data_IF_067275896004
#
_entry.id   IF_067275896004
#
_cell.length_a   1.000
_cell.length_b   1.000
_cell.length_c   1.000
_cell.angle_alpha   90.00
_cell.angle_beta   90.00
_cell.angle_gamma   90.00
#
_symmetry.space_group_name_H-M   'P 1'
#
loop_
_entity.id
_entity.type
_entity.pdbx_description
1 polymer ?
#
# COMPACT_ATOMS: atom_id res chain seq x y z
N UNK A 1 57.52 -49.63 -73.95
CA UNK A 1 56.55 -50.73 -74.89
C UNK A 1 55.30 -50.53 -74.26
N UNK A 2 54.38 -50.29 -74.88
CA UNK A 2 53.47 -50.92 -75.36
C UNK A 2 52.60 -50.85 -74.42
N UNK A 3 50.90 -51.01 -74.40
CA UNK A 3 49.97 -50.68 -75.11
C UNK A 3 48.87 -49.86 -74.82
N UNK A 4 48.61 -49.29 -75.59
CA UNK A 4 46.56 -48.60 -75.05
C UNK A 4 45.99 -50.02 -75.48
N UNK A 5 44.73 -50.29 -74.71
CA UNK A 5 43.84 -50.33 -75.26
C UNK A 5 42.19 -49.55 -74.85
N UNK A 6 41.55 -48.44 -75.90
CA UNK A 6 40.67 -48.25 -75.54
C UNK A 6 39.48 -49.94 -75.98
N UNK A 7 38.58 -49.69 -75.16
CA UNK A 7 36.99 -50.14 -75.39
C UNK A 7 36.05 -49.02 -75.89
N UNK A 8 35.87 -48.80 -76.93
CA UNK A 8 34.36 -48.24 -76.88
C UNK A 8 33.05 -49.36 -76.97
N UNK A 9 32.66 -48.89 -76.34
CA UNK A 9 31.06 -49.68 -76.54
C UNK A 9 29.97 -49.08 -75.59
N UNK A 10 29.00 -48.05 -75.31
CA UNK A 10 28.36 -47.89 -77.11
C UNK A 10 26.75 -48.24 -77.14
N UNK A 11 25.96 -47.46 -76.39
CA UNK A 11 24.87 -47.17 -76.15
C UNK A 11 24.31 -45.98 -75.94
N UNK A 12 24.07 -45.29 -77.13
CA UNK A 12 23.12 -44.17 -77.09
C UNK A 12 21.74 -44.37 -76.50
N UNK A 13 21.25 -43.91 -75.57
CA UNK A 13 20.23 -43.60 -74.96
C UNK A 13 19.14 -42.56 -75.30
N UNK A 14 18.50 -41.86 -76.22
CA UNK A 14 17.90 -40.90 -76.68
C UNK A 14 17.14 -40.68 -75.30
N UNK A 15 16.86 -40.07 -74.24
CA UNK A 15 15.93 -39.54 -73.30
C UNK A 15 15.26 -38.01 -74.09
N UNK A 16 14.65 -37.71 -74.43
CA UNK A 16 13.82 -36.59 -74.75
C UNK A 16 13.60 -35.71 -73.73
N UNK A 17 14.46 -34.69 -73.57
CA UNK A 17 14.01 -33.45 -72.91
C UNK A 17 12.47 -33.36 -72.67
N UNK A 18 11.59 -33.56 -71.59
CA UNK A 18 10.31 -32.64 -71.07
C UNK A 18 10.56 -31.70 -69.96
N UNK A 19 10.87 -30.11 -70.76
CA UNK A 19 11.14 -29.36 -69.80
C UNK A 19 9.52 -28.81 -69.35
N UNK A 20 9.37 -29.71 -67.96
CA UNK A 20 8.45 -29.91 -67.18
C UNK A 20 8.71 -28.61 -65.96
N UNK A 21 8.46 -27.53 -66.64
CA UNK A 21 8.07 -25.92 -65.27
C UNK A 21 7.44 -26.33 -64.28
N UNK A 22 8.11 -26.61 -63.09
CA UNK A 22 7.58 -26.95 -62.02
C UNK A 22 7.94 -26.32 -60.83
N UNK A 23 6.99 -25.19 -61.05
CA UNK A 23 6.53 -24.25 -59.76
C UNK A 23 5.87 -25.30 -58.77
N UNK A 24 6.70 -25.63 -58.00
CA UNK A 24 6.43 -26.41 -56.71
C UNK A 24 6.85 -25.29 -55.89
N UNK A 25 5.26 -25.48 -54.53
CA UNK A 25 5.63 -24.32 -53.25
C UNK A 25 6.96 -24.68 -52.76
N UNK A 26 7.43 -23.53 -52.91
CA UNK A 26 8.78 -23.03 -51.89
C UNK A 26 8.47 -23.00 -50.52
N UNK A 27 8.07 -24.37 -49.97
CA UNK A 27 8.20 -24.62 -48.39
C UNK A 27 9.42 -24.48 -47.76
N UNK A 28 9.60 -23.54 -47.56
CA UNK A 28 11.14 -22.99 -46.91
C UNK A 28 10.97 -23.35 -45.19
N UNK A 29 11.46 -24.71 -44.78
CA UNK A 29 11.41 -25.39 -43.66
C UNK A 29 12.36 -24.51 -42.91
N UNK A 30 12.42 -23.15 -42.46
CA UNK A 30 13.38 -22.93 -41.00
C UNK A 30 12.77 -23.37 -40.14
N UNK A 31 13.49 -23.87 -39.18
CA UNK A 31 13.78 -24.38 -38.23
C UNK A 31 13.09 -22.92 -36.83
N UNK A 32 12.38 -23.17 -36.56
CA UNK A 32 11.07 -22.65 -35.47
C UNK A 32 12.21 -21.94 -34.52
N UNK A 33 12.16 -20.58 -34.05
CA UNK A 33 13.34 -19.41 -33.49
C UNK A 33 12.69 -19.48 -32.29
N UNK A 34 13.73 -19.00 -30.95
CA UNK A 34 12.93 -18.53 -29.98
C UNK A 34 11.81 -17.52 -30.57
N UNK A 35 11.86 -16.57 -31.25
CA UNK A 35 11.26 -15.73 -31.57
C UNK A 35 9.76 -16.12 -32.21
N UNK A 36 9.55 -17.19 -33.10
CA UNK A 36 8.99 -17.50 -33.67
C UNK A 36 7.80 -17.95 -32.63
N UNK A 37 8.64 -19.27 -31.43
CA UNK A 37 7.37 -19.84 -30.02
C UNK A 37 6.82 -18.32 -29.84
N UNK A 38 7.62 -17.36 -29.23
CA UNK A 38 6.99 -16.42 -28.16
C UNK A 38 5.91 -15.44 -29.30
N UNK A 39 6.38 -15.44 -30.57
CA UNK A 39 4.95 -14.54 -31.51
C UNK A 39 4.01 -15.66 -31.50
N UNK A 40 4.13 -17.23 -31.33
CA UNK A 40 3.12 -18.06 -31.80
C UNK A 40 2.48 -18.20 -30.53
N UNK A 41 3.24 -17.73 -29.05
CA UNK A 41 2.46 -17.55 -27.42
C UNK A 41 1.61 -16.54 -27.69
N UNK A 42 2.15 -15.58 -27.83
CA UNK A 42 1.08 -14.54 -27.87
C UNK A 42 -0.05 -14.41 -28.70
N UNK A 43 -0.25 -15.02 -29.74
CA UNK A 43 -1.27 -15.30 -30.91
C UNK A 43 -1.95 -16.21 -29.95
N UNK A 44 -1.28 -17.12 -29.40
CA UNK A 44 -2.39 -18.24 -28.86
C UNK A 44 -3.26 -17.85 -27.52
N UNK A 45 -2.29 -16.75 -26.98
CA UNK A 45 -2.85 -15.93 -25.87
C UNK A 45 -4.30 -14.74 -26.25
N UNK A 46 -3.97 -14.39 -26.96
CA UNK A 46 -4.67 -13.27 -28.48
C UNK A 46 -6.41 -14.09 -28.20
N UNK A 47 -6.19 -14.97 -29.13
CA UNK A 47 -7.50 -16.64 -29.18
C UNK A 47 -7.76 -16.32 -28.39
N UNK A 48 -7.08 -16.87 -27.18
CA UNK A 48 -7.79 -17.50 -25.44
C UNK A 48 -8.45 -16.26 -24.70
N UNK A 49 -8.16 -14.96 -24.85
CA UNK A 49 -8.40 -13.77 -24.79
C UNK A 49 -9.87 -12.99 -25.58
N UNK A 50 -9.79 -13.75 -26.37
CA UNK A 50 -11.15 -12.93 -27.88
C UNK A 50 -11.98 -14.18 -27.59
N UNK A 51 -11.76 -15.71 -27.25
CA UNK A 51 -13.12 -16.48 -27.04
C UNK A 51 -13.10 -15.96 -25.79
N UNK A 52 -12.80 -15.00 -24.51
CA UNK A 52 -13.81 -15.03 -23.31
C UNK A 52 -14.90 -13.97 -23.99
N UNK A 53 -16.12 -14.22 -23.99
CA UNK A 53 -17.53 -13.76 -24.35
C UNK A 53 -17.76 -13.36 -22.77
N UNK A 54 -18.16 -12.30 -22.46
CA UNK A 54 -18.85 -12.18 -21.19
C UNK A 54 -20.60 -12.66 -21.59
N UNK A 55 -20.50 -13.79 -20.34
CA UNK A 55 -21.96 -14.32 -20.72
C UNK A 55 -23.18 -13.21 -20.53
N UNK A 56 -23.53 -12.78 -21.58
CA UNK A 56 -24.65 -11.85 -21.71
C UNK A 56 -26.04 -12.09 -20.33
N UNK A 57 -26.29 -11.33 -19.36
CA UNK A 57 -27.14 -11.43 -18.16
C UNK A 57 -28.42 -12.22 -19.08
N UNK A 58 -29.14 -13.18 -18.25
CA UNK A 58 -30.32 -13.38 -18.87
C UNK A 58 -31.48 -12.30 -18.84
N UNK A 59 -32.47 -12.60 -19.30
CA UNK A 59 -33.44 -11.06 -20.24
C UNK A 59 -33.99 -10.82 -18.86
N UNK A 60 -34.16 -11.80 -17.72
CA UNK A 60 -35.26 -11.82 -16.60
C UNK A 60 -34.23 -11.22 -15.39
N UNK A 61 -32.89 -11.18 -15.64
CA UNK A 61 -32.21 -10.05 -14.82
C UNK A 61 -31.98 -8.52 -15.01
N UNK A 62 -32.46 -8.22 -16.06
CA UNK A 62 -32.88 -7.04 -16.59
C UNK A 62 -33.68 -6.77 -16.51
N UNK A 63 -33.58 -6.10 -15.21
CA UNK A 63 -34.95 -5.17 -14.86
C UNK A 63 -34.60 -3.62 -15.75
N UNK A 64 -35.86 -3.94 -17.48
CA UNK A 64 -36.38 -2.92 -17.74
C UNK A 64 -37.39 -1.61 -17.12
N UNK A 65 -37.93 -0.59 -17.10
CA UNK A 65 -36.26 0.18 -17.60
C UNK A 65 -35.06 -0.02 -16.31
N UNK A 66 -33.83 0.38 -17.10
CA UNK A 66 -32.76 0.64 -15.97
C UNK A 66 -33.36 1.93 -15.29
N UNK A 67 -33.19 1.74 -14.05
CA UNK A 67 -33.26 2.60 -13.52
C UNK A 67 -32.05 3.31 -12.97
N UNK A 68 -31.57 4.27 -13.87
CA UNK A 68 -30.27 5.15 -13.46
C UNK A 68 -31.07 6.20 -12.30
N UNK A 69 -30.87 5.67 -11.13
CA UNK A 69 -31.26 6.44 -10.70
C UNK A 69 -30.11 7.00 -10.46
N UNK A 70 -30.54 8.71 -11.08
CA UNK A 70 -29.52 9.67 -11.54
C UNK A 70 -29.34 10.18 -9.79
N UNK A 71 -28.53 10.49 -8.88
CA UNK A 71 -28.45 10.96 -7.70
C UNK A 71 -29.67 12.50 -8.22
N UNK A 72 -30.36 12.59 -7.56
CA UNK A 72 -31.33 13.70 -7.91
C UNK A 72 -30.60 14.78 -6.93
N UNK A 73 -31.46 16.45 -7.38
CA UNK A 73 -30.34 17.42 -6.49
C UNK A 73 -30.32 17.15 -5.07
N UNK A 74 -31.09 16.72 -4.19
CA UNK A 74 -31.23 16.29 -2.98
C UNK A 74 -30.28 14.61 -2.42
N UNK A 75 -29.98 13.87 -3.23
CA UNK A 75 -29.46 12.84 -3.16
C UNK A 75 -27.40 13.16 -2.32
N UNK A 76 -27.41 13.59 -0.84
CA UNK A 76 -26.05 13.22 -0.91
C UNK A 76 -25.03 13.10 -1.33
N UNK A 77 -24.33 13.87 -1.91
CA UNK A 77 -22.89 13.83 -2.75
C UNK A 77 -21.88 13.08 -1.54
N UNK A 78 -21.48 11.64 -1.79
CA UNK A 78 -20.56 11.07 -1.18
C UNK A 78 -19.41 12.22 -0.29
N UNK A 79 -19.78 12.88 0.89
CA UNK A 79 -18.42 13.51 1.39
C UNK A 79 -16.99 13.20 1.06
N UNK A 80 -16.13 13.87 0.20
CA UNK A 80 -15.01 13.45 -0.10
C UNK A 80 -14.25 13.56 1.58
N UNK A 81 -13.68 12.22 1.64
CA UNK A 81 -12.85 11.80 3.37
C UNK A 81 -11.85 12.45 3.32
N UNK A 82 -11.53 13.66 3.86
CA UNK A 82 -9.81 13.88 3.17
C UNK A 82 -9.14 12.67 4.27
N UNK A 83 -8.41 11.82 3.83
CA UNK A 83 -7.83 11.33 4.16
C UNK A 83 -6.03 12.02 4.75
N UNK A 84 -5.83 12.70 5.76
CA UNK A 84 -4.89 13.42 6.47
C UNK A 84 -3.85 12.37 6.37
N UNK A 85 -2.18 12.64 5.45
CA UNK A 85 -1.61 11.43 5.22
C UNK A 85 -0.10 12.54 6.44
N UNK A 86 0.05 12.20 6.97
CA UNK A 86 1.33 12.68 8.12
C UNK A 86 2.61 12.42 7.63
N UNK A 87 3.16 13.88 7.65
CA UNK A 87 4.92 13.52 7.17
C UNK A 87 5.54 12.48 8.31
N UNK A 88 6.01 11.34 8.25
CA UNK A 88 6.95 10.48 8.70
C UNK A 88 8.25 10.16 8.50
N UNK A 89 8.88 10.00 9.34
CA UNK A 89 10.76 10.08 9.52
C UNK A 89 11.24 9.17 8.63
N UNK A 90 9.73 8.14 8.12
CA UNK A 90 10.86 6.97 7.13
C UNK A 90 10.21 7.28 5.83
N UNK A 91 9.61 8.69 5.33
CA UNK A 91 9.38 9.18 4.19
C UNK A 91 10.16 9.13 2.67
N UNK A 92 11.29 8.96 3.54
CA UNK A 92 12.50 8.93 2.71
C UNK A 92 13.17 7.44 2.00
N UNK A 93 12.36 6.66 2.44
CA UNK A 93 12.43 5.07 2.15
C UNK A 93 11.26 5.03 1.25
N UNK A 94 11.64 4.40 0.22
CA UNK A 94 10.52 4.25 -0.80
C UNK A 94 9.88 2.92 -0.34
N UNK A 95 8.84 3.59 -1.01
CA UNK A 95 7.22 2.79 -0.97
C UNK A 95 6.66 2.98 0.88
N UNK A 96 7.66 3.37 1.59
CA UNK A 96 7.28 3.98 2.93
C UNK A 96 5.57 4.54 3.61
N UNK A 97 5.25 5.17 2.24
CA UNK A 97 3.73 5.77 2.34
C UNK A 97 2.73 4.79 2.53
N UNK A 98 2.67 3.14 2.10
CA UNK A 98 2.08 2.35 2.89
C UNK A 98 1.96 2.13 3.94
N UNK A 99 3.58 2.21 4.79
CA UNK A 99 3.22 1.96 5.98
C UNK A 99 2.53 2.96 6.60
N UNK A 100 2.93 4.47 6.46
CA UNK A 100 1.90 5.26 7.06
C UNK A 100 0.40 5.45 6.86
N UNK A 101 -0.04 4.62 5.36
CA UNK A 101 -1.36 3.94 5.69
C UNK A 101 -1.94 3.45 5.92
N UNK A 102 -1.27 2.07 6.01
CA UNK A 102 -1.12 1.15 7.35
C UNK A 102 -1.29 1.21 9.02
N UNK A 103 -0.40 2.29 9.34
CA UNK A 103 -0.69 2.78 10.07
C UNK A 103 -1.60 3.48 10.73
N UNK A 104 -1.88 4.68 10.06
CA UNK A 104 -3.11 5.41 10.00
C UNK A 104 -4.06 4.56 10.15
N UNK A 105 -4.34 3.14 9.66
CA UNK A 105 -5.52 2.43 9.34
C UNK A 105 -5.42 1.86 10.39
N UNK A 106 -4.48 1.16 10.87
CA UNK A 106 -4.22 0.28 12.43
C UNK A 106 -4.99 1.76 13.43
N UNK A 107 -4.10 2.74 13.71
CA UNK A 107 -4.76 3.38 14.86
C UNK A 107 -6.08 3.73 14.63
N UNK A 108 -7.09 4.01 13.36
CA UNK A 108 -8.34 4.28 13.13
C UNK A 108 -9.04 3.15 13.92
N UNK A 109 -8.89 1.86 14.03
CA UNK A 109 -9.17 0.13 14.02
C UNK A 109 -9.09 -0.23 15.43
N UNK A 110 -7.64 0.09 15.64
CA UNK A 110 -7.51 -0.42 16.72
C UNK A 110 -6.93 0.35 17.81
N UNK A 111 -6.92 1.56 17.80
CA UNK A 111 -6.29 2.47 18.50
C UNK A 111 -6.49 3.41 19.05
N UNK A 112 -7.98 3.51 19.54
CA UNK A 112 -9.09 4.14 20.05
C UNK A 112 -8.71 4.62 21.32
N UNK A 113 -8.33 4.03 22.49
CA UNK A 113 -7.57 4.71 23.49
C UNK A 113 -6.40 5.21 23.28
N UNK A 114 -5.64 4.88 22.37
CA UNK A 114 -4.46 5.65 22.53
C UNK A 114 -4.87 7.00 21.75
N UNK A 115 -5.47 7.07 20.71
CA UNK A 115 -6.02 8.41 20.24
C UNK A 115 -6.72 9.50 21.04
N UNK A 116 -7.34 9.15 21.95
CA UNK A 116 -7.92 9.71 23.52
C UNK A 116 -7.71 9.90 24.09
N UNK A 117 -6.27 9.25 24.92
CA UNK A 117 -5.46 10.04 25.62
C UNK A 117 -4.77 10.68 25.28
N UNK A 118 -4.56 11.66 26.56
CA UNK A 118 -3.84 13.03 26.57
C UNK A 118 -2.54 12.99 27.71
N UNK A 119 -1.29 12.05 27.33
CA UNK A 119 -0.05 11.66 27.67
C UNK A 119 0.38 13.01 28.42
N UNK A 120 0.52 12.74 29.99
CA UNK A 120 1.39 13.79 30.83
C UNK A 120 2.28 14.56 30.33
N UNK A 121 3.17 13.95 29.48
CA UNK A 121 4.23 14.15 29.11
C UNK A 121 4.06 14.93 27.13
N UNK A 122 2.84 14.84 26.78
CA UNK A 122 2.18 15.49 25.42
C UNK A 122 2.69 16.77 24.59
N UNK A 123 3.00 17.91 25.74
CA UNK A 123 3.37 19.07 25.60
C UNK A 123 4.66 19.09 25.02
N UNK A 124 5.67 18.06 25.62
CA UNK A 124 7.24 18.02 25.13
C UNK A 124 7.01 17.48 23.63
N UNK A 125 6.02 16.58 23.20
CA UNK A 125 5.88 15.58 22.11
C UNK A 125 5.28 16.52 20.91
N UNK A 126 3.85 16.96 21.37
CA UNK A 126 3.49 17.99 20.58
C UNK A 126 2.72 18.57 20.97
N UNK A 127 3.13 19.78 21.29
CA UNK A 127 1.90 20.78 21.54
C UNK A 127 0.43 21.46 21.16
N UNK A 128 0.04 20.78 20.12
CA UNK A 128 -1.11 20.93 19.39
C UNK A 128 -1.84 19.94 19.82
N UNK A 129 -1.55 18.53 20.47
CA UNK A 129 -2.03 17.68 21.05
C UNK A 129 -3.80 17.63 21.39
N UNK A 130 -3.76 18.28 21.67
CA UNK A 130 -5.02 18.61 23.26
C UNK A 130 -6.00 19.40 21.64
N UNK A 131 -6.01 19.97 21.31
CA UNK A 131 -6.64 20.72 20.34
C UNK A 131 -7.15 20.12 19.22
N UNK A 132 -6.22 18.96 18.88
CA UNK A 132 -6.24 18.35 17.55
C UNK A 132 -7.23 17.60 17.56
N UNK A 133 -7.84 17.33 16.45
CA UNK A 133 -9.15 16.17 15.81
C UNK A 133 -8.36 14.95 15.78
N UNK A 134 -9.70 13.74 16.13
CA UNK A 134 -8.59 12.85 15.59
C UNK A 134 -7.90 12.55 14.95
N UNK A 135 -7.71 12.57 13.68
CA UNK A 135 -6.87 12.65 12.30
C UNK A 135 -5.23 12.62 13.07
N UNK A 136 -5.34 14.48 13.53
CA UNK A 136 -4.33 14.79 13.81
C UNK A 136 -3.54 14.31 15.12
N UNK A 137 -4.71 13.70 15.58
CA UNK A 137 -3.78 12.72 16.97
C UNK A 137 -3.09 11.05 16.22
N UNK A 138 -4.02 10.60 15.70
CA UNK A 138 -3.78 9.81 15.25
C UNK A 138 -2.19 10.15 14.10
N UNK A 139 -2.20 10.98 13.22
CA UNK A 139 -0.83 11.82 12.71
C UNK A 139 0.27 11.45 13.28
N UNK A 140 0.09 12.13 14.68
CA UNK A 140 1.35 12.18 15.96
C UNK A 140 2.12 11.48 16.13
N UNK A 141 0.66 9.87 16.27
CA UNK A 141 1.06 8.69 16.93
C UNK A 141 2.21 7.41 15.88
N UNK A 142 1.18 7.76 14.08
CA UNK A 142 2.27 7.64 13.25
C UNK A 142 3.80 7.95 12.77
N UNK A 143 3.96 9.52 12.84
CA UNK A 143 5.35 9.96 13.07
C UNK A 143 5.89 9.65 14.23
N UNK A 144 5.69 9.66 16.19
CA UNK A 144 6.40 9.05 17.13
C UNK A 144 6.90 7.59 16.80
N UNK A 145 6.07 7.02 15.78
CA UNK A 145 6.17 5.10 15.50
C UNK A 145 7.12 5.72 14.31
N UNK A 146 7.44 6.46 13.45
CA UNK A 146 8.03 6.64 12.32
C UNK A 146 9.67 6.95 13.08
N UNK A 147 9.75 8.02 13.98
CA UNK A 147 10.38 8.25 14.94
C UNK A 147 11.26 6.81 15.45
N UNK A 148 10.76 6.58 16.47
CA UNK A 148 10.98 4.84 16.76
C UNK A 148 11.58 4.31 15.93
N UNK A 149 11.29 3.94 14.84
CA UNK A 149 11.87 2.76 14.09
C UNK A 149 12.93 3.03 13.39
N UNK A 150 13.38 4.42 13.62
CA UNK A 150 14.82 4.72 13.44
C UNK A 150 15.85 4.05 14.05
N UNK A 151 15.68 4.05 15.79
CA UNK A 151 16.28 3.70 16.46
C UNK A 151 16.02 2.30 16.72
N UNK A 152 15.28 1.64 16.38
CA UNK A 152 14.72 0.14 16.42
C UNK A 152 15.37 -1.00 15.50
N UNK A 153 15.12 -0.18 14.28
CA UNK A 153 15.80 -0.91 12.95
C UNK A 153 16.13 -0.24 12.07
N UNK A 154 16.42 1.27 11.94
CA UNK A 154 16.94 2.02 11.29
C UNK A 154 16.01 1.96 9.89
N UNK A 155 14.72 1.76 10.19
CA UNK A 155 13.72 1.45 8.99
C UNK A 155 13.61 0.81 7.92
N UNK A 156 14.29 -0.37 8.60
CA UNK A 156 14.26 -1.59 8.09
C UNK A 156 13.51 -2.83 8.89
N UNK A 157 12.16 -2.95 7.69
CA UNK A 157 11.17 -4.22 8.11
C UNK A 157 11.80 -5.38 7.76
N UNK A 158 12.52 -5.76 7.22
CA UNK A 158 13.19 -7.33 7.39
C UNK A 158 14.23 -7.34 8.84
N UNK A 159 14.44 -6.38 9.23
CA UNK A 159 14.90 -6.35 10.55
C UNK A 159 14.91 -7.68 11.75
N UNK A 160 15.87 -8.61 12.19
CA UNK A 160 15.58 -9.06 13.18
C UNK A 160 16.98 -9.00 14.16
N UNK A 161 16.52 -8.38 15.23
CA UNK A 161 17.43 -7.91 16.73
C UNK A 161 17.66 -8.81 17.74
N UNK A 162 18.28 -8.65 18.74
CA UNK A 162 18.70 -9.33 19.78
C UNK A 162 18.63 -10.82 19.98
N UNK A 163 19.58 -11.42 19.09
CA UNK A 163 19.88 -12.64 18.82
C UNK A 163 18.99 -13.45 17.80
N UNK A 164 17.91 -12.58 17.68
CA UNK A 164 16.91 -13.78 16.32
C UNK A 164 15.35 -13.67 17.32
N UNK A 165 15.07 -12.46 17.93
CA UNK A 165 14.04 -12.86 19.14
C UNK A 165 13.34 -11.38 18.86
N UNK A 166 13.52 -10.13 17.99
CA UNK A 166 12.61 -9.10 18.06
C UNK A 166 12.55 -9.09 16.81
N UNK A 167 11.62 -8.23 15.72
CA UNK A 167 11.23 -8.49 14.57
C UNK A 167 10.53 -6.90 14.25
N UNK A 168 11.15 -6.65 12.73
CA UNK A 168 10.39 -5.66 11.94
C UNK A 168 10.82 -3.91 12.75
N UNK A 169 10.18 -3.12 11.87
CA UNK A 169 10.50 -1.95 12.02
C UNK A 169 10.64 -1.51 13.72
N UNK A 170 9.49 -2.19 14.51
CA UNK A 170 9.23 -1.75 15.95
C UNK A 170 10.01 -2.98 16.93
N UNK A 171 10.78 -3.92 16.17
CA UNK A 171 11.61 -5.04 16.99
C UNK A 171 10.77 -5.49 18.19
N UNK A 172 9.58 -5.97 17.29
CA UNK A 172 8.63 -7.09 18.48
C UNK A 172 8.64 -8.17 18.57
N UNK A 173 8.65 -8.55 19.74
CA UNK A 173 8.93 -10.36 20.09
C UNK A 173 7.54 -10.58 19.64
N UNK A 174 7.84 -12.32 19.30
CA UNK A 174 6.37 -13.03 18.96
C UNK A 174 5.82 -13.07 19.74
N UNK A 175 5.99 -13.12 21.16
CA UNK A 175 5.33 -13.60 22.71
C UNK A 175 4.14 -12.74 23.09
N UNK A 176 4.87 -11.23 22.86
CA UNK A 176 4.36 -10.11 23.39
C UNK A 176 3.54 -10.02 22.03
N UNK A 177 3.76 -9.96 20.93
CA UNK A 177 2.68 -9.80 19.70
C UNK A 177 0.95 -11.04 20.09
N UNK A 178 1.37 -12.11 20.59
CA UNK A 178 0.43 -13.36 20.77
C UNK A 178 -0.38 -12.85 21.94
N UNK A 179 0.09 -11.90 23.33
CA UNK A 179 -0.26 -11.30 24.65
C UNK A 179 -1.42 -10.60 23.74
N UNK A 180 -1.02 -9.91 23.37
CA UNK A 180 -1.36 -8.22 22.62
C UNK A 180 -2.49 -9.07 21.98
N UNK A 181 -2.83 -9.96 21.23
CA UNK A 181 -3.99 -10.14 20.57
C UNK A 181 -3.24 -10.43 18.73
N UNK A 182 -2.22 -9.61 18.78
CA UNK A 182 -2.03 -9.61 17.25
C UNK A 182 -2.42 -10.48 16.05
N UNK A 183 -2.15 -9.96 14.76
CA UNK A 183 -2.50 -10.99 13.36
C UNK A 183 -1.24 -11.32 13.51
N UNK A 184 -0.31 -10.65 13.04
CA UNK A 184 1.31 -11.37 13.00
C UNK A 184 1.96 -12.14 14.27
N UNK A 185 1.88 -12.89 14.59
CA UNK A 185 2.41 -14.03 15.58
C UNK A 185 3.75 -14.55 15.45
N UNK A 186 4.29 -14.74 14.68
CA UNK A 186 5.35 -15.40 13.87
C UNK A 186 6.49 -14.04 13.69
N UNK A 187 8.01 -14.27 14.08
CA UNK A 187 8.85 -13.63 13.67
C UNK A 187 8.70 -13.51 12.20
N UNK A 188 8.56 -14.47 11.05
CA UNK A 188 8.25 -13.89 9.73
C UNK A 188 6.94 -12.91 9.23
N UNK A 189 5.90 -12.77 10.23
CA UNK A 189 5.15 -12.51 10.04
C UNK A 189 4.88 -10.85 10.44
N UNK A 190 5.86 -11.10 11.55
CA UNK A 190 6.33 -9.32 11.64
C UNK A 190 6.97 -9.00 10.96
N UNK A 191 7.53 -9.20 10.14
CA UNK A 191 8.65 -8.79 9.25
C UNK A 191 7.70 -7.64 7.97
N UNK A 192 6.43 -7.77 7.75
CA UNK A 192 5.49 -7.36 7.48
C UNK A 192 5.42 -5.64 7.85
N UNK A 193 5.70 -4.65 7.49
CA UNK A 193 5.94 -3.65 7.99
C UNK A 193 4.15 -3.09 8.60
N UNK A 194 3.34 -3.16 7.69
CA UNK A 194 2.14 -3.16 8.20
C UNK A 194 1.43 -3.69 9.10
N UNK A 195 1.68 -5.34 9.29
CA UNK A 195 1.39 -6.24 10.66
C UNK A 195 2.39 -5.56 11.97
N UNK A 196 3.53 -5.29 11.54
CA UNK A 196 4.17 -4.46 12.76
C UNK A 196 3.81 -3.84 13.31
N UNK A 197 3.65 -2.66 12.65
CA UNK A 197 2.99 -1.38 12.93
C UNK A 197 1.69 -1.94 13.19
N UNK A 198 0.74 -2.39 13.19
CA UNK A 198 -0.93 -2.55 13.88
C UNK A 198 -0.62 -3.47 15.07
N UNK A 199 0.89 -4.23 15.16
CA UNK A 199 1.01 -5.09 16.21
C UNK A 199 1.20 -3.49 17.78
N UNK A 200 2.22 -3.04 16.76
CA UNK A 200 2.34 -1.94 17.46
C UNK A 200 1.81 -0.99 18.43
N UNK A 201 0.61 -0.48 17.51
CA UNK A 201 -0.40 0.44 17.95
C UNK A 201 -1.43 -0.29 19.04
N UNK A 202 -1.40 -1.21 18.81
CA UNK A 202 -2.35 -2.85 20.07
C UNK A 202 -1.79 -2.69 20.95
N UNK A 203 -0.49 -2.82 21.25
CA UNK A 203 0.48 -2.77 22.51
C UNK A 203 0.24 -1.21 22.98
N UNK A 204 0.59 0.05 22.16
CA UNK A 204 0.67 1.41 22.75
C UNK A 204 -0.48 1.54 23.47
N UNK A 205 -1.97 1.14 22.55
CA UNK A 205 -3.14 0.90 22.98
C UNK A 205 -3.88 0.60 24.36
N UNK A 206 -2.38 -0.14 24.96
CA UNK A 206 -2.90 -0.34 25.85
C UNK A 206 -2.18 -0.19 27.15
N UNK A 207 -0.89 0.40 26.67
CA UNK A 207 0.61 0.39 27.47
C UNK A 207 0.37 1.98 27.90
N UNK A 208 0.13 3.45 26.62
CA UNK A 208 -0.15 4.68 26.93
C UNK A 208 -1.43 4.62 27.91
N UNK A 209 -2.25 4.57 27.79
CA UNK A 209 -3.77 4.81 28.17
C UNK A 209 -3.57 4.19 30.20
N UNK A 210 -3.31 2.61 30.25
CA UNK A 210 -3.01 2.44 31.17
C UNK A 210 -2.05 3.52 31.95
N UNK A 211 -0.57 3.90 31.96
CA UNK A 211 0.08 4.52 32.41
C UNK A 211 0.08 6.31 32.18
N UNK A 212 -0.46 6.67 30.64
CA UNK A 212 -1.28 7.92 30.65
C UNK A 212 0.48 8.29 30.77
N UNK A 213 1.21 8.18 29.57
CA UNK A 213 2.57 8.67 29.65
C UNK A 213 2.92 8.12 28.02
N UNK A 214 3.97 8.73 27.66
CA UNK A 214 4.56 8.43 26.14
C UNK A 214 5.91 7.33 26.61
N UNK A 215 6.94 8.69 27.19
CA UNK A 215 8.14 8.36 27.70
C UNK A 215 8.52 8.70 29.29
N UNK A 216 7.84 8.88 30.51
CA UNK A 216 8.02 8.95 31.76
C UNK A 216 8.60 7.83 32.35
N UNK A 217 9.36 8.05 33.78
CA UNK A 217 10.05 7.44 34.84
C UNK A 217 9.33 7.76 36.08
N UNK A 218 8.82 7.03 36.77
CA UNK A 218 8.73 6.94 38.30
C UNK A 218 9.55 6.05 38.92
N UNK A 219 8.73 5.04 39.32
CA UNK A 219 9.35 4.07 39.96
C UNK A 219 9.91 3.13 39.21
N UNK A 220 9.31 2.79 37.72
CA UNK A 220 8.80 2.46 36.78
C UNK A 220 9.14 3.13 35.12
N UNK A 221 9.72 2.71 34.01
CA UNK A 221 9.09 3.26 32.99
C UNK A 221 7.66 3.00 32.55
N UNK A 222 7.24 4.05 31.91
CA UNK A 222 5.76 4.57 31.86
C UNK A 222 5.43 4.63 30.49
N UNK A 223 3.88 4.06 29.77
CA UNK A 223 4.05 4.52 28.35
C UNK A 223 4.62 3.62 27.22
N UNK A 224 5.04 4.34 26.52
CA UNK A 224 5.70 3.31 25.37
C UNK A 224 7.32 2.95 25.65
N UNK A 225 7.91 3.91 26.90
CA UNK A 225 8.81 3.52 27.39
C UNK A 225 8.97 2.34 28.32
N UNK A 226 7.74 1.64 28.63
CA UNK A 226 7.38 0.54 28.96
C UNK A 226 8.09 -1.03 28.55
N UNK A 227 7.79 -0.79 27.01
CA UNK A 227 7.97 -1.91 25.93
C UNK A 227 9.49 -1.77 24.91
N UNK A 228 9.98 -0.39 24.95
CA UNK A 228 10.45 0.15 23.69
C UNK A 228 12.11 0.44 24.47
N UNK A 229 13.19 0.03 23.90
CA UNK A 229 14.59 0.50 24.75
C UNK A 229 14.79 1.90 24.50
N UNK A 230 14.51 2.58 23.10
CA UNK A 230 14.90 3.77 22.64
C UNK A 230 14.23 4.87 23.66
N UNK A 231 12.98 4.14 24.26
CA UNK A 231 11.99 5.30 25.17
C UNK A 231 12.43 4.95 26.63
N UNK A 232 13.61 4.82 26.91
CA UNK A 232 14.38 4.66 27.76
C UNK A 232 15.84 5.49 28.13
N UNK A 233 16.09 5.82 26.88
CA UNK A 233 17.13 6.67 26.65
C UNK A 233 17.02 8.54 26.67
N UNK A 234 17.23 9.36 27.61
CA UNK A 234 16.84 10.55 27.59
C UNK A 234 17.59 11.34 26.28
N UNK A 235 18.36 10.98 25.64
CA UNK A 235 18.88 11.72 24.18
C UNK A 235 17.95 11.29 23.07
N UNK A 236 18.00 9.83 22.91
CA UNK A 236 16.97 9.37 21.89
C UNK A 236 15.10 9.81 22.19
N UNK A 237 15.00 9.87 22.96
CA UNK A 237 13.26 10.59 23.33
C UNK A 237 13.71 12.07 23.13
N UNK A 238 14.49 12.97 23.69
CA UNK A 238 14.60 14.11 23.21
C UNK A 238 14.45 14.68 21.91
N UNK A 239 15.57 13.47 20.67
CA UNK A 239 15.99 13.44 19.37
C UNK A 239 14.57 13.33 18.68
N UNK A 240 13.36 12.37 19.19
CA UNK A 240 12.08 12.05 18.78
C UNK A 240 11.79 12.95 19.20
N UNK A 241 11.20 13.27 20.16
CA UNK A 241 10.38 14.62 20.67
C UNK A 241 10.42 15.83 19.58
N UNK A 242 11.52 16.13 19.66
CA UNK A 242 12.15 16.90 18.81
C UNK A 242 11.74 16.98 17.71
N UNK A 243 12.00 16.02 16.69
CA UNK A 243 11.13 15.62 15.27
C UNK A 243 9.72 16.05 15.42
N UNK A 244 8.96 14.96 16.36
CA UNK A 244 7.67 14.96 16.16
C UNK A 244 7.07 16.64 16.57
N UNK A 245 7.48 17.45 16.92
CA UNK A 245 7.57 18.34 17.82
C UNK A 245 6.86 19.45 16.58
N UNK A 246 8.11 18.81 15.35
CA UNK A 246 8.57 19.99 14.15
C UNK A 246 7.66 20.03 13.46
N UNK A 247 6.66 18.77 13.06
CA UNK A 247 5.61 18.25 12.21
C UNK A 247 4.86 19.36 11.88
N UNK A 248 3.43 19.68 11.53
CA UNK A 248 2.87 20.21 11.12
C UNK A 248 1.83 19.89 11.52
N UNK A 249 0.85 19.13 11.94
CA UNK A 249 0.41 18.41 12.63
C UNK A 249 0.29 18.35 14.24
N UNK A 250 1.43 18.83 14.62
CA UNK A 250 1.94 19.42 16.33
C UNK A 250 2.05 20.76 16.37
N UNK A 251 2.04 21.60 15.54
CA UNK A 251 2.10 23.34 15.30
C UNK A 251 0.39 23.93 15.51
N UNK A 252 -0.05 24.61 16.66
CA UNK A 252 -0.95 24.75 17.41
C UNK A 252 -1.86 25.79 16.03
N UNK A 253 -1.36 26.59 15.00
CA UNK A 253 -1.62 27.47 13.98
C UNK A 253 -2.45 25.98 12.84
N UNK A 254 -1.93 24.64 12.95
CA UNK A 254 -2.64 24.07 11.83
C UNK A 254 -3.91 22.92 12.26
N UNK A 255 -4.14 22.73 13.71
CA UNK A 255 -5.15 22.47 13.93
C UNK A 255 -6.66 23.77 13.88
N UNK A 256 -6.50 25.03 13.60
CA UNK A 256 -7.38 25.73 13.79
C UNK A 256 -8.08 25.95 12.15
N UNK A 257 -6.73 25.75 11.46
CA UNK A 257 -6.75 26.07 10.00
C UNK A 257 -8.07 24.84 9.16
N UNK A 258 -7.89 23.51 10.05
CA UNK A 258 -8.55 22.74 9.51
C UNK A 258 -9.98 22.55 9.95
N UNK A 259 -10.50 22.72 11.20
CA UNK A 259 -11.43 23.05 11.45
C UNK A 259 -12.03 24.87 11.02
N UNK A 260 -11.46 25.61 10.44
CA UNK A 260 -12.13 26.20 9.30
C UNK A 260 -12.00 26.34 8.04
N UNK A 261 -12.33 24.93 8.02
CA UNK A 261 -12.85 24.98 6.33
C UNK A 261 -14.49 25.23 6.37
N UNK A 262 -14.34 26.17 5.13
CA UNK A 262 -15.65 26.79 4.88
C UNK A 262 -17.17 25.48 4.46
N UNK A 263 -18.02 25.97 4.99
CA UNK A 263 -19.03 25.32 5.14
C UNK A 263 -19.99 25.77 3.44
N UNK A 264 -20.62 24.66 3.04
CA UNK A 264 -21.40 24.66 1.90
C UNK A 264 -22.19 25.66 2.21
N UNK A 265 -22.11 26.18 0.90
CA UNK A 265 -22.94 28.14 0.81
C UNK A 265 -24.55 26.88 0.70
N UNK A 266 -25.32 27.58 1.95
CA UNK A 266 -26.90 26.88 1.85
C UNK A 266 -27.31 27.18 0.18
N UNK A 267 -27.57 26.21 -0.11
CA UNK A 267 -28.72 25.97 -1.58
C UNK A 267 -29.73 27.26 -1.78
N UNK A 268 -29.21 27.68 -2.63
CA UNK A 268 -30.15 28.79 -3.14
C UNK A 268 -31.85 28.78 -3.17
N UNK A 269 -32.15 29.13 -1.72
CA UNK A 269 -34.03 29.12 -2.38
C UNK A 269 -34.38 29.67 -3.63
N UNK A 270 -34.69 28.81 -4.99
CA UNK A 270 -35.03 29.75 -5.99
C UNK A 270 -36.73 30.37 -5.49
N UNK A 271 -36.31 31.55 -5.58
CA UNK A 271 -37.74 32.77 -5.46
C UNK A 271 -38.74 32.32 -6.30
N UNK A 272 -39.72 31.14 -7.07
CA UNK A 272 -40.47 30.88 -7.71
C UNK A 272 -41.01 32.72 -7.68
N UNK A 273 -40.96 33.35 -8.78
CA UNK A 273 -41.84 34.46 -9.46
C UNK A 273 -42.81 33.72 -10.26
N UNK A 274 -44.09 32.89 -9.51
CA UNK A 274 -45.20 33.05 -10.56
C UNK A 274 -46.32 33.94 -9.79
N UNK A 275 -46.69 34.86 -9.89
CA UNK A 275 -47.98 35.42 -9.57
C UNK A 275 -47.94 36.30 -10.41
N UNK A 276 -48.40 36.26 -11.89
CA UNK A 276 -49.42 36.84 -13.00
C UNK A 276 -50.99 36.89 -13.15
N UNK A 277 -51.75 37.78 -12.59
CA UNK A 277 -53.13 37.73 -12.59
C UNK A 277 -53.61 37.57 -14.37
N UNK A 278 -54.70 36.81 -14.41
CA UNK A 278 -55.72 37.22 -15.22
C UNK A 278 -56.85 36.98 -14.93
#
# INVERSE_FOLDING_TARGET
>A
MFARRLILGGIAALTLAAAASADGPQTDTRPLSRADAAAAQAQADHARLAALRPAARPVWMIRHPVAVNRPGPDTPRPMMRSVYMPDARWDHIRGSEAWTRAAMTALRNHGTRLEQTVPRDIATWCPAYTDNPPELRRAFWVGMMSALAKHESTWRPEAVGGGGLWYGLLQIYPDTARRYGCRARTGDALTDPGDNLSCAVRIMNVTVPRDNAIALRDTRWRGVAADWGPMTNRTKIAEMAAWTRAQEYCRPQLAVMVSLRPESRPEARVVSTMDAPG
#
